data_IF_188388982983
#
_entry.id   IF_188388982983
#
_cell.length_a   1.000
_cell.length_b   1.000
_cell.length_c   1.000
_cell.angle_alpha   90.00
_cell.angle_beta   90.00
_cell.angle_gamma   90.00
#
_symmetry.space_group_name_H-M   'P 1'
#
loop_
_entity.id
_entity.type
_entity.pdbx_description
1 polymer ?
#
# COMPACT_ATOMS: atom_id res chain seq x y z
N UNK A 1 -51.96 25.76 29.01
CA UNK A 1 -51.32 26.36 30.55
C UNK A 1 -49.66 25.86 30.71
N UNK A 2 -48.56 27.63 31.27
CA UNK A 2 -47.39 26.98 31.69
C UNK A 2 -46.67 26.24 31.62
N UNK A 3 -45.69 26.67 31.02
CA UNK A 3 -44.50 27.60 31.16
C UNK A 3 -44.02 26.94 32.48
N UNK A 4 -42.50 26.16 31.97
CA UNK A 4 -41.45 26.47 32.72
C UNK A 4 -40.13 26.59 31.87
N UNK A 5 -39.42 27.61 32.08
CA UNK A 5 -37.82 28.11 31.20
C UNK A 5 -37.24 27.52 32.65
N UNK A 6 -35.87 27.01 31.69
CA UNK A 6 -34.33 27.58 32.43
C UNK A 6 -33.67 26.81 31.57
N UNK A 7 -33.08 27.96 30.39
CA UNK A 7 -31.59 28.76 31.08
C UNK A 7 -30.47 28.38 31.74
N UNK A 8 -29.17 28.10 31.38
CA UNK A 8 -28.13 27.99 32.12
C UNK A 8 -27.19 26.54 31.51
N UNK A 9 -26.10 26.62 30.98
CA UNK A 9 -24.74 27.56 30.99
C UNK A 9 -23.74 26.60 30.19
N UNK A 10 -23.26 27.54 29.08
CA UNK A 10 -21.75 27.68 28.90
C UNK A 10 -21.24 26.76 29.36
N UNK A 11 -20.02 25.57 28.32
CA UNK A 11 -18.54 25.34 28.20
C UNK A 11 -18.32 24.70 26.78
N UNK A 12 -17.92 25.82 25.93
CA UNK A 12 -16.77 25.28 24.78
C UNK A 12 -15.26 24.64 25.75
N UNK A 13 -15.31 23.57 25.69
CA UNK A 13 -13.68 23.16 26.15
C UNK A 13 -13.49 22.08 24.60
N UNK A 14 -12.83 23.42 23.86
CA UNK A 14 -11.90 22.79 22.54
C UNK A 14 -10.96 22.53 23.35
N UNK A 15 -10.66 21.03 23.21
CA UNK A 15 -9.56 20.29 24.00
C UNK A 15 -8.43 19.90 22.18
N UNK A 16 -7.49 20.69 22.47
CA UNK A 16 -5.88 20.88 21.57
C UNK A 16 -5.42 19.65 21.79
N UNK A 17 -4.89 18.55 21.36
CA UNK A 17 -4.00 17.68 21.78
C UNK A 17 -2.50 18.70 21.75
N UNK A 18 -1.55 18.76 22.67
CA UNK A 18 -0.58 19.60 23.31
C UNK A 18 0.17 18.49 22.83
N UNK A 19 0.93 19.30 21.11
CA UNK A 19 2.21 18.29 20.68
C UNK A 19 3.36 18.82 21.98
N UNK A 20 3.73 17.47 22.19
CA UNK A 20 5.13 17.68 23.09
C UNK A 20 6.11 17.64 22.26
N UNK A 21 6.55 19.20 21.88
CA UNK A 21 7.76 19.12 21.17
C UNK A 21 8.97 19.11 22.53
N UNK A 22 9.50 18.32 23.17
CA UNK A 22 10.56 17.85 23.19
C UNK A 22 11.96 18.19 23.05
N UNK A 23 12.28 19.59 22.32
CA UNK A 23 13.62 19.32 21.77
C UNK A 23 14.13 21.09 22.90
N UNK A 24 14.36 20.26 23.92
CA UNK A 24 15.38 21.16 24.62
C UNK A 24 17.07 20.47 24.43
N UNK A 25 17.13 21.48 23.26
CA UNK A 25 18.56 21.68 23.26
C UNK A 25 19.60 21.74 24.17
N UNK A 26 20.54 20.74 24.39
CA UNK A 26 21.75 21.25 24.65
C UNK A 26 22.75 21.98 25.05
N UNK A 27 22.09 22.08 26.69
CA UNK A 27 22.59 22.56 27.16
C UNK A 27 23.25 21.92 28.38
N UNK A 28 24.53 21.42 28.12
CA UNK A 28 25.37 21.66 29.20
C UNK A 28 25.83 20.05 29.21
N UNK A 29 27.17 20.02 28.55
CA UNK A 29 28.31 18.95 28.50
C UNK A 29 28.68 17.83 27.30
N UNK A 30 30.21 18.07 27.15
CA UNK A 30 30.24 17.52 25.59
C UNK A 30 29.87 15.81 25.95
N UNK A 31 29.36 15.77 24.81
CA UNK A 31 29.03 14.16 23.69
C UNK A 31 29.30 14.33 22.36
N UNK A 32 30.39 13.79 21.76
CA UNK A 32 30.66 13.82 20.34
C UNK A 32 29.40 13.29 19.80
N UNK A 33 28.84 14.02 18.81
CA UNK A 33 27.14 13.48 18.10
C UNK A 33 27.39 12.10 18.18
N UNK A 34 27.40 11.33 18.27
CA UNK A 34 27.35 9.58 18.27
C UNK A 34 26.38 9.55 16.99
N UNK A 35 27.53 9.18 15.77
CA UNK A 35 27.90 9.54 14.45
C UNK A 35 26.20 9.10 14.40
N UNK A 36 25.39 9.76 13.26
CA UNK A 36 23.62 9.88 13.11
C UNK A 36 23.41 8.32 12.72
N UNK A 37 22.63 7.47 13.56
CA UNK A 37 22.77 5.95 12.73
C UNK A 37 20.85 6.81 12.29
N UNK A 38 21.01 6.42 11.01
CA UNK A 38 20.17 6.13 10.49
C UNK A 38 18.56 5.44 11.26
N UNK A 39 17.40 6.48 11.49
CA UNK A 39 16.31 5.77 12.27
C UNK A 39 15.55 4.76 11.38
N UNK A 40 16.25 3.21 11.57
CA UNK A 40 15.55 2.22 10.81
C UNK A 40 14.45 2.00 11.20
N UNK A 41 13.92 2.64 12.85
CA UNK A 41 12.05 2.18 13.24
C UNK A 41 11.20 2.60 12.49
N UNK A 42 12.01 4.28 12.46
CA UNK A 42 11.15 5.34 11.22
C UNK A 42 11.02 5.04 9.97
N UNK A 43 12.10 4.26 8.76
CA UNK A 43 12.17 3.99 7.90
C UNK A 43 11.21 2.86 7.49
N UNK A 44 11.81 1.60 8.78
CA UNK A 44 10.76 0.70 8.50
C UNK A 44 9.08 0.95 8.42
N UNK A 45 8.32 2.04 9.87
CA UNK A 45 7.01 2.24 9.45
C UNK A 45 6.52 2.90 8.58
N UNK A 46 7.50 4.31 7.94
CA UNK A 46 6.67 4.44 6.49
C UNK A 46 6.91 3.75 5.37
N UNK A 47 7.65 2.82 4.88
CA UNK A 47 8.44 1.49 4.26
C UNK A 47 6.96 0.56 4.25
N UNK A 48 7.24 0.21 5.59
CA UNK A 48 5.54 -1.05 5.55
C UNK A 48 4.03 -0.20 5.33
N UNK A 49 3.85 1.06 6.00
CA UNK A 49 2.53 1.79 5.40
C UNK A 49 2.44 1.39 4.15
N UNK A 50 3.30 2.37 3.63
CA UNK A 50 3.64 2.66 2.01
C UNK A 50 3.06 1.52 1.24
N UNK A 51 3.80 0.36 1.98
CA UNK A 51 3.93 -0.78 0.88
C UNK A 51 2.51 -1.71 1.30
N UNK A 52 2.12 -1.62 2.22
CA UNK A 52 0.14 -2.25 2.74
C UNK A 52 -0.79 -1.49 1.66
N UNK A 53 -0.73 0.01 1.65
CA UNK A 53 -1.29 0.99 0.85
C UNK A 53 -1.29 0.76 -0.60
N UNK A 54 0.12 0.61 -0.92
CA UNK A 54 0.09 0.12 -2.39
C UNK A 54 -0.38 -1.26 -2.47
N UNK A 55 -0.39 -2.24 -1.69
CA UNK A 55 -1.01 -3.47 -2.05
C UNK A 55 -2.47 -3.54 -1.90
N UNK A 56 -3.02 -1.86 -1.19
CA UNK A 56 -4.53 -2.36 -1.13
C UNK A 56 -5.10 -1.90 -2.42
N UNK A 57 -4.33 -0.90 -3.17
CA UNK A 57 -4.55 -0.32 -4.44
C UNK A 57 -4.76 -1.83 -5.61
N UNK A 58 -3.59 -2.28 -5.27
CA UNK A 58 -3.41 -3.83 -6.26
C UNK A 58 -4.93 -5.12 -6.02
N UNK A 59 -5.19 -4.85 -4.86
CA UNK A 59 -6.34 -5.36 -4.25
C UNK A 59 -7.69 -5.10 -4.55
N UNK A 60 -7.84 -3.52 -5.11
CA UNK A 60 -9.00 -2.98 -5.74
C UNK A 60 -9.01 -3.19 -7.10
N UNK A 61 -8.11 -2.98 -7.65
CA UNK A 61 -7.61 -3.41 -9.00
C UNK A 61 -8.05 -4.82 -9.03
N UNK A 62 -7.75 -5.73 -8.68
CA UNK A 62 -7.87 -7.37 -8.80
C UNK A 62 -9.62 -7.56 -8.65
N UNK A 63 -10.39 -7.05 -7.57
CA UNK A 63 -11.49 -6.52 -7.57
C UNK A 63 -12.75 -5.94 -8.62
N UNK A 64 -11.83 -5.12 -9.13
CA UNK A 64 -12.80 -4.49 -10.73
C UNK A 64 -12.33 -5.65 -11.42
N UNK A 65 -11.12 -5.91 -11.68
CA UNK A 65 -10.64 -6.71 -12.87
C UNK A 65 -11.84 -8.12 -12.65
N UNK A 66 -11.44 -8.73 -11.49
CA UNK A 66 -12.64 -9.86 -11.16
C UNK A 66 -13.79 -9.26 -11.72
N UNK A 67 -14.43 -8.65 -10.82
CA UNK A 67 -16.21 -8.31 -11.35
C UNK A 67 -16.32 -8.01 -12.90
N UNK A 68 -15.58 -7.39 -13.27
CA UNK A 68 -15.26 -7.21 -15.29
C UNK A 68 -15.14 -8.46 -16.03
N UNK A 69 -14.60 -9.43 -15.46
CA UNK A 69 -14.31 -10.49 -15.99
C UNK A 69 -15.31 -12.73 -15.25
N UNK A 70 -16.61 -11.35 -14.12
CA UNK A 70 -17.02 -12.56 -13.66
C UNK A 70 -16.58 -13.57 -13.14
N UNK A 71 -15.35 -13.34 -12.30
CA UNK A 71 -14.73 -14.57 -11.43
C UNK A 71 -14.59 -13.92 -10.01
N UNK A 72 -14.68 -14.86 -9.35
CA UNK A 72 -14.80 -14.73 -7.49
C UNK A 72 -13.05 -14.59 -7.33
N UNK A 73 -13.30 -13.51 -6.71
CA UNK A 73 -11.16 -13.29 -5.95
C UNK A 73 -11.91 -13.58 -4.49
N UNK A 74 -10.11 -13.62 -3.42
CA UNK A 74 -9.68 -13.76 -2.40
C UNK A 74 -10.48 -12.09 -1.63
N UNK A 75 -11.09 -11.67 -0.97
CA UNK A 75 -11.09 -10.60 -0.10
C UNK A 75 -9.92 -10.65 0.49
N UNK A 76 -9.53 -9.31 0.16
CA UNK A 76 -7.79 -8.90 1.22
C UNK A 76 -8.42 -7.71 1.94
N UNK A 77 -8.14 -8.02 3.37
CA UNK A 77 -8.41 -6.92 4.22
C UNK A 77 -7.85 -5.66 4.07
N UNK A 78 -8.36 -4.94 4.02
CA UNK A 78 -8.31 -3.21 3.74
C UNK A 78 -7.20 -2.39 4.52
N UNK A 79 -6.71 -3.11 5.88
CA UNK A 79 -6.05 -2.15 6.86
C UNK A 79 -4.71 -2.31 6.41
N UNK A 80 -4.55 -1.24 5.86
CA UNK A 80 -3.55 -0.30 5.42
C UNK A 80 -2.69 0.70 6.48
N UNK A 81 -3.46 1.09 7.39
CA UNK A 81 -3.56 2.01 8.43
C UNK A 81 -2.92 2.05 9.71
N UNK A 82 -2.46 0.34 9.90
CA UNK A 82 -1.77 0.05 10.80
C UNK A 82 -0.19 0.49 10.49
N UNK A 83 0.33 1.38 11.73
CA UNK A 83 1.21 1.68 11.94
C UNK A 83 2.17 0.85 12.38
N UNK A 84 1.54 -0.53 12.55
CA UNK A 84 2.37 -1.39 13.54
C UNK A 84 1.99 -3.00 12.55
N UNK A 85 2.04 -3.13 11.27
CA UNK A 85 1.79 -4.50 10.46
C UNK A 85 3.24 -5.28 10.79
N UNK A 86 3.18 -6.38 11.13
CA UNK A 86 4.08 -7.22 11.10
C UNK A 86 4.33 -7.90 9.91
N UNK A 87 5.32 -8.53 9.89
CA UNK A 87 5.81 -9.70 8.45
C UNK A 87 5.02 -10.68 8.10
N UNK A 88 4.50 -11.29 9.02
CA UNK A 88 3.73 -12.42 8.96
C UNK A 88 1.62 -11.79 8.32
N UNK A 89 1.76 -10.42 8.76
CA UNK A 89 0.27 -9.84 8.42
C UNK A 89 0.94 -9.03 6.81
N UNK A 90 1.93 -8.84 6.62
CA UNK A 90 2.52 -8.33 5.09
C UNK A 90 2.30 -9.37 4.25
N UNK A 91 2.92 -10.96 4.97
CA UNK A 91 2.71 -12.02 4.18
C UNK A 91 1.39 -12.95 3.37
N UNK A 92 0.48 -12.69 4.69
CA UNK A 92 -0.78 -13.20 4.38
C UNK A 92 -1.31 -12.28 3.49
N UNK A 93 -1.20 -10.75 3.01
CA UNK A 93 -1.76 -10.27 2.24
C UNK A 93 -1.14 -9.83 0.88
N UNK A 94 0.01 -10.14 0.70
CA UNK A 94 1.12 -10.33 -0.56
C UNK A 94 0.17 -11.91 -0.98
N UNK A 95 0.38 -12.84 -0.33
CA UNK A 95 0.01 -14.05 -0.46
C UNK A 95 -1.86 -13.96 -1.71
N UNK A 96 -2.74 -12.89 -0.45
CA UNK A 96 -3.83 -13.12 -1.10
C UNK A 96 -3.60 -12.39 -2.46
N UNK A 97 -3.06 -11.39 -2.47
CA UNK A 97 -2.85 -10.43 -3.49
C UNK A 97 -2.03 -10.95 -4.65
N UNK A 98 -1.31 -11.72 -4.43
CA UNK A 98 -0.95 -12.79 -5.55
C UNK A 98 -1.79 -14.13 -5.74
N UNK A 99 -2.39 -14.57 -5.42
CA UNK A 99 -3.42 -15.65 -5.53
C UNK A 99 -4.22 -14.86 -6.66
N UNK A 100 -5.20 -13.32 -6.36
CA UNK A 100 -5.87 -13.26 -7.01
C UNK A 100 -5.19 -12.44 -8.40
N UNK A 101 -3.97 -12.23 -8.47
CA UNK A 101 -3.30 -11.17 -10.24
C UNK A 101 -3.19 -12.60 -10.58
N UNK A 102 -3.02 -13.90 -10.32
CA UNK A 102 -2.81 -15.18 -10.63
C UNK A 102 -4.51 -15.64 -11.12
N UNK A 103 -5.48 -15.57 -10.73
CA UNK A 103 -6.90 -15.65 -10.84
C UNK A 103 -7.58 -14.59 -12.40
N UNK A 104 -6.94 -13.69 -12.08
CA UNK A 104 -7.17 -12.50 -13.08
C UNK A 104 -6.38 -13.26 -14.10
N UNK A 105 -5.08 -13.75 -14.14
CA UNK A 105 -4.24 -13.64 -15.20
C UNK A 105 -4.23 -14.42 -15.78
N UNK A 106 -5.26 -15.94 -14.84
CA UNK A 106 -5.27 -17.46 -15.84
C UNK A 106 -7.23 -16.81 -16.68
N UNK A 107 -7.88 -16.06 -16.58
CA UNK A 107 -8.82 -15.51 -16.81
C UNK A 107 -8.67 -14.66 -17.86
N UNK A 108 -7.95 -13.90 -18.11
CA UNK A 108 -7.15 -13.29 -19.30
C UNK A 108 -6.61 -13.97 -20.52
N UNK A 109 -6.35 -15.14 -19.81
CA UNK A 109 -5.58 -16.10 -20.92
C UNK A 109 -6.29 -17.09 -22.02
N UNK A 110 -7.36 -17.59 -20.49
CA UNK A 110 -8.85 -18.07 -21.11
C UNK A 110 -9.77 -17.83 -22.39
N UNK A 111 -9.27 -16.52 -22.37
CA UNK A 111 -10.43 -15.65 -23.39
C UNK A 111 -11.55 -15.49 -22.80
N UNK A 112 -11.88 -15.21 -21.27
CA UNK A 112 -12.62 -14.28 -20.98
C UNK A 112 -13.28 -12.93 -21.92
N UNK A 113 -14.45 -13.01 -21.76
CA UNK A 113 -14.98 -11.81 -22.46
C UNK A 113 -15.58 -10.67 -21.72
N UNK A 114 -15.72 -9.33 -22.04
CA UNK A 114 -16.35 -8.78 -21.10
C UNK A 114 -18.14 -8.89 -22.08
N UNK A 115 -18.63 -8.76 -20.50
CA UNK A 115 -20.17 -8.89 -21.29
C UNK A 115 -20.86 -8.29 -21.80
N UNK A 116 -20.32 -6.73 -21.28
CA UNK A 116 -21.49 -5.73 -21.64
C UNK A 116 -20.33 -4.03 -21.16
N UNK A 117 -20.83 -2.83 -21.69
CA UNK A 117 -20.08 -1.44 -21.53
C UNK A 117 -19.83 -1.64 -20.10
N UNK A 118 -20.34 -2.26 -18.99
CA UNK A 118 -20.20 -1.93 -17.36
C UNK A 118 -18.83 -2.91 -17.35
N UNK A 119 -18.78 -3.75 -17.90
CA UNK A 119 -17.67 -4.81 -17.39
C UNK A 119 -16.87 -4.11 -18.29
N UNK A 120 -16.80 -3.55 -19.26
CA UNK A 120 -15.23 -2.46 -19.85
C UNK A 120 -15.20 -1.28 -19.26
N UNK A 121 -16.11 -0.73 -18.55
CA UNK A 121 -15.32 0.48 -17.75
C UNK A 121 -15.35 -0.02 -16.12
N UNK A 122 -15.65 -1.39 -15.71
CA UNK A 122 -15.22 -2.27 -14.37
C UNK A 122 -13.37 -2.22 -14.99
N UNK A 123 -13.50 -3.18 -15.71
CA UNK A 123 -12.03 -3.55 -16.39
C UNK A 123 -11.09 -1.80 -16.53
N UNK A 124 -11.63 -1.11 -16.76
CA UNK A 124 -10.49 0.08 -17.16
C UNK A 124 -10.22 0.81 -15.92
N UNK A 125 -11.10 0.79 -14.60
CA UNK A 125 -11.15 1.41 -13.60
C UNK A 125 -10.10 -0.14 -12.74
N UNK A 126 -10.28 -0.91 -12.88
CA UNK A 126 -9.42 -2.08 -12.16
C UNK A 126 -7.72 -1.72 -13.23
N UNK A 127 -8.10 -1.52 -14.65
CA UNK A 127 -6.11 -1.20 -15.22
C UNK A 127 -6.15 0.21 -14.37
N UNK A 128 -6.73 1.14 -13.94
CA UNK A 128 -6.24 2.25 -13.32
C UNK A 128 -5.88 1.87 -12.02
N UNK A 129 -6.24 1.20 -11.15
CA UNK A 129 -6.05 1.22 -9.79
C UNK A 129 -4.95 0.00 -10.07
N UNK A 130 -4.23 -0.84 -10.85
CA UNK A 130 -3.58 -1.70 -10.99
C UNK A 130 -2.47 -0.96 -11.19
N UNK A 131 -2.29 0.11 -12.19
CA UNK A 131 -1.14 0.94 -12.57
C UNK A 131 -0.61 1.88 -11.03
N UNK A 132 -1.78 2.58 -10.52
CA UNK A 132 -1.71 3.25 -9.33
C UNK A 132 -0.89 2.31 -8.13
N UNK A 133 -1.29 1.19 -7.86
CA UNK A 133 -0.76 0.63 -7.06
C UNK A 133 0.75 0.37 -7.64
N UNK A 134 0.84 -0.09 -8.94
CA UNK A 134 2.04 -0.83 -9.28
C UNK A 134 3.32 0.85 -9.57
N UNK A 135 2.43 1.72 -9.64
CA UNK A 135 3.33 3.26 -9.47
C UNK A 135 4.07 3.29 -8.00
N UNK A 136 2.86 3.60 -7.01
CA UNK A 136 3.15 3.33 -5.69
C UNK A 136 4.27 2.36 -5.13
N UNK A 137 4.63 0.90 -5.87
CA UNK A 137 5.34 0.15 -5.33
C UNK A 137 6.87 0.30 -6.15
N UNK A 138 6.94 1.01 -6.70
CA UNK A 138 8.01 1.16 -7.90
C UNK A 138 8.90 2.61 -7.20
N UNK A 139 7.60 3.59 -6.60
CA UNK A 139 8.13 4.71 -5.85
C UNK A 139 8.65 4.70 -4.57
N UNK A 140 8.82 3.24 -3.91
CA UNK A 140 9.29 2.65 -2.64
C UNK A 140 10.19 1.78 -2.98
N UNK A 141 11.03 1.65 -4.21
CA UNK A 141 12.29 0.76 -4.23
C UNK A 141 13.34 1.31 -3.39
N UNK A 142 13.68 2.87 -3.96
CA UNK A 142 14.86 4.01 -3.11
C UNK A 142 14.54 3.76 -1.74
N UNK A 143 13.36 3.61 -1.17
CA UNK A 143 13.66 3.92 0.63
C UNK A 143 13.70 2.28 1.00
N UNK A 144 13.11 1.12 0.08
CA UNK A 144 13.30 -0.34 0.49
C UNK A 144 14.95 -0.19 0.47
N UNK A 145 15.27 -0.02 -0.61
CA UNK A 145 16.82 0.23 -0.98
C UNK A 145 17.58 0.54 0.11
N UNK A 146 17.31 1.73 0.46
CA UNK A 146 18.01 2.82 1.57
C UNK A 146 17.83 1.70 2.72
N UNK A 147 16.29 1.16 3.09
CA UNK A 147 16.38 0.36 4.52
C UNK A 147 17.32 -0.75 4.71
N UNK A 148 17.13 -1.09 3.22
CA UNK A 148 18.14 -2.78 2.98
C UNK A 148 19.56 -2.45 3.46
N UNK A 149 19.85 -1.20 2.97
CA UNK A 149 21.22 -0.95 2.79
C UNK A 149 21.77 -0.67 4.63
N UNK A 150 20.57 0.01 5.33
CA UNK A 150 20.68 0.74 6.86
C UNK A 150 20.46 -0.65 7.43
N UNK A 151 19.86 -1.71 7.38
CA UNK A 151 19.70 -2.94 8.00
C UNK A 151 20.89 -3.78 8.27
N UNK A 152 21.74 -3.66 6.86
CA UNK A 152 23.09 -4.40 6.72
C UNK A 152 23.80 -3.96 7.81
N UNK A 153 23.75 -2.83 8.44
CA UNK A 153 24.80 -2.21 9.40
C UNK A 153 24.14 -2.26 10.65
N UNK A 154 22.81 -2.55 10.75
CA UNK A 154 22.25 -2.77 11.80
C UNK A 154 22.20 -3.60 12.94
N UNK A 155 22.54 -3.28 14.01
CA UNK A 155 22.97 -4.37 15.42
C UNK A 155 22.17 -5.32 15.37
N UNK A 156 22.97 -6.34 15.76
CA UNK A 156 21.74 -8.16 16.19
C UNK A 156 20.78 -8.21 17.19
N UNK A 157 20.91 -6.62 17.84
CA UNK A 157 19.68 -6.48 18.68
C UNK A 157 18.57 -5.73 18.23
N UNK A 158 18.79 -5.13 17.41
CA UNK A 158 17.53 -4.08 16.39
C UNK A 158 16.95 -5.11 15.34
N UNK A 159 17.77 -5.44 15.14
CA UNK A 159 17.10 -6.75 13.97
C UNK A 159 15.88 -7.54 14.41
N UNK A 160 15.45 -7.98 15.76
CA UNK A 160 14.15 -8.62 15.96
C UNK A 160 13.00 -7.57 15.30
N UNK A 161 13.42 -5.68 15.51
CA UNK A 161 11.99 -5.24 15.85
C UNK A 161 12.30 -4.54 13.60
N UNK A 162 13.16 -5.43 12.90
CA UNK A 162 13.20 -5.28 11.58
C UNK A 162 12.51 -5.87 10.84
N UNK A 163 12.16 -6.71 11.23
CA UNK A 163 11.59 -7.78 10.47
C UNK A 163 10.53 -7.51 9.14
N UNK A 164 9.48 -6.48 9.43
CA UNK A 164 8.60 -6.34 8.55
C UNK A 164 8.83 -5.69 7.30
N UNK A 165 10.11 -4.38 7.65
CA UNK A 165 10.95 -3.91 6.74
C UNK A 165 11.57 -4.46 6.08
N UNK A 166 12.36 -5.49 6.23
CA UNK A 166 13.07 -6.38 5.97
C UNK A 166 12.60 -7.46 4.95
N UNK A 167 11.08 -7.71 5.31
CA UNK A 167 10.26 -8.63 4.18
C UNK A 167 9.67 -7.59 2.99
N UNK A 168 9.50 -6.49 3.55
CA UNK A 168 9.56 -5.74 1.71
C UNK A 168 10.49 -5.32 1.38
N UNK A 169 11.47 -4.91 1.80
CA UNK A 169 13.00 -4.37 1.16
C UNK A 169 13.31 -5.78 0.08
N UNK A 170 13.06 -6.93 0.57
CA UNK A 170 12.81 -8.49 0.59
C UNK A 170 11.71 -8.61 -1.25
N UNK A 171 10.80 -8.80 -0.92
CA UNK A 171 8.98 -8.80 -1.92
C UNK A 171 9.11 -7.45 -2.73
N UNK A 172 9.30 -6.72 -2.54
CA UNK A 172 9.30 -5.78 -2.85
C UNK A 172 9.29 -5.65 -4.66
N UNK A 173 10.72 -6.35 -4.92
CA UNK A 173 11.26 -6.10 -6.36
C UNK A 173 10.28 -7.31 -7.06
N UNK A 174 10.24 -8.06 -6.45
CA UNK A 174 9.63 -10.08 -7.03
C UNK A 174 8.26 -9.00 -7.84
N UNK A 175 7.63 -8.41 -6.79
CA UNK A 175 5.99 -7.86 -6.53
C UNK A 175 5.87 -6.85 -7.54
N UNK A 176 6.62 -5.79 -7.84
CA UNK A 176 6.97 -5.14 -9.21
C UNK A 176 6.57 -5.60 -10.15
N UNK A 177 7.99 -6.78 -10.46
CA UNK A 177 7.94 -7.38 -11.60
C UNK A 177 6.79 -7.97 -11.79
N UNK A 178 6.26 -8.73 -11.45
CA UNK A 178 5.17 -9.88 -11.37
C UNK A 178 3.82 -8.97 -11.68
N UNK A 179 3.64 -8.08 -11.43
CA UNK A 179 2.41 -6.71 -10.76
C UNK A 179 2.73 -6.29 -12.45
N UNK A 180 3.73 -6.04 -12.90
CA UNK A 180 4.27 -5.32 -14.48
C UNK A 180 3.63 -6.15 -15.53
N UNK A 181 4.19 -7.82 -15.29
CA UNK A 181 3.58 -8.39 -16.36
C UNK A 181 2.26 -8.56 -16.17
N UNK A 182 1.11 -8.38 -15.30
CA UNK A 182 0.03 -8.73 -15.32
C UNK A 182 -0.45 -7.16 -15.72
N UNK A 183 -0.35 -6.35 -15.21
CA UNK A 183 -0.45 -5.12 -16.02
C UNK A 183 -0.29 -5.45 -17.67
N UNK A 184 0.70 -6.02 -18.06
CA UNK A 184 1.06 -5.45 -19.62
C UNK A 184 -0.29 -6.84 -20.01
N UNK A 185 -0.56 -7.88 -19.46
CA UNK A 185 -1.36 -8.71 -20.12
C UNK A 185 -2.81 -8.25 -19.89
N UNK A 186 -2.99 -7.10 -19.03
CA UNK A 186 -4.28 -6.95 -18.72
C UNK A 186 -4.53 -5.66 -19.70
N UNK A 187 -3.98 -4.91 -19.92
CA UNK A 187 -3.35 -3.62 -21.08
C UNK A 187 -3.74 -4.34 -22.81
N UNK A 188 -3.00 -5.75 -23.08
CA UNK A 188 -3.17 -6.00 -24.41
C UNK A 188 -5.05 -6.53 -24.65
N UNK A 189 -5.33 -7.77 -23.35
CA UNK A 189 -6.41 -7.61 -23.42
C UNK A 189 -7.37 -6.68 -23.55
N UNK A 190 -7.36 -5.55 -22.74
CA UNK A 190 -8.30 -4.60 -22.49
C UNK A 190 -8.00 -3.64 -24.51
N UNK A 191 -7.19 -4.03 -25.03
CA UNK A 191 -7.29 -3.25 -26.32
C UNK A 191 -7.66 -4.07 -27.21
N UNK A 192 -8.05 -5.56 -27.37
CA UNK A 192 -8.72 -7.21 -27.72
C UNK A 192 -9.93 -6.93 -27.56
N UNK A 193 -10.17 -6.24 -26.61
CA UNK A 193 -11.90 -6.21 -26.44
C UNK A 193 -12.23 -4.50 -26.57
N UNK A 194 -11.75 -4.32 -26.93
CA UNK A 194 -11.78 -2.29 -27.08
C UNK A 194 -12.19 -1.61 -26.20
N UNK A 195 -11.33 -1.72 -24.91
CA UNK A 195 -11.40 -1.18 -23.78
C UNK A 195 -10.74 0.02 -24.28
N UNK A 196 -11.17 1.50 -23.45
CA UNK A 196 -10.31 2.46 -24.18
C UNK A 196 -8.83 2.02 -22.32
N UNK A 197 -7.91 2.15 -22.60
CA UNK A 197 -6.85 1.84 -21.93
C UNK A 197 -6.43 3.40 -21.15
N UNK A 198 -6.45 3.46 -19.53
CA UNK A 198 -6.41 5.12 -19.55
C UNK A 198 -4.52 5.26 -19.40
N UNK A 199 -4.34 6.63 -20.07
CA UNK A 199 -2.96 6.70 -20.33
C UNK A 199 -1.88 6.34 -18.83
N UNK A 200 -2.41 6.93 -18.00
CA UNK A 200 -1.70 6.30 -16.71
C UNK A 200 -1.03 4.98 -16.51
N UNK A 201 -2.09 3.83 -17.33
CA UNK A 201 -1.96 2.69 -17.12
C UNK A 201 -0.87 2.12 -17.89
N UNK A 202 -0.66 2.74 -18.57
CA UNK A 202 0.60 2.43 -19.87
C UNK A 202 1.79 3.14 -19.53
N UNK A 203 1.59 3.81 -18.74
CA UNK A 203 2.90 4.72 -18.01
C UNK A 203 3.66 4.50 -16.90
N UNK A 204 3.12 3.14 -16.81
CA UNK A 204 4.29 2.14 -15.24
C UNK A 204 4.84 1.16 -16.32
N UNK A 205 4.59 0.54 -17.85
CA UNK A 205 4.80 -0.34 -18.46
C UNK A 205 6.30 0.27 -19.32
#
# INVERSE_FOLDING_TARGET
MKKILALAAVSLAMTLPMTASAQLGNLLGGSKPAAGGTDLSGLQTQLVRNYAAAGQDVGTANTHIGEALGIKLQSIDASATSDSLSASELEAKDKAISANAQSVSDALKKGATLKDGESKKKFAQGLLSLATGLKKYIGLRNDAQSFANGLSSASPMQLPGLQAGAYVAKTLPSNVSTLTDVLKNAVDFAKSNGVAVPADATSVL
#
